data_IF_197843002376
#
_entry.id   IF_197843002376
#
_cell.length_a   1.000
_cell.length_b   1.000
_cell.length_c   1.000
_cell.angle_alpha   90.00
_cell.angle_beta   90.00
_cell.angle_gamma   90.00
#
_symmetry.space_group_name_H-M   'P 1'
#
loop_
_entity.id
_entity.type
_entity.pdbx_description
1 polymer ?
#
# COMPACT_ATOMS: atom_id res chain seq x y z
N UNK A 1 12.54 -25.25 -2.28
CA UNK A 1 12.61 -24.05 -3.49
C UNK A 1 11.65 -24.24 -4.67
N UNK A 2 10.46 -25.19 -4.39
CA UNK A 2 9.17 -25.30 -5.36
C UNK A 2 7.90 -25.28 -5.00
N UNK A 3 7.28 -23.81 -4.96
CA UNK A 3 6.08 -23.56 -4.37
C UNK A 3 5.77 -22.28 -4.91
N UNK A 4 6.27 -21.33 -4.84
CA UNK A 4 6.13 -20.08 -5.68
C UNK A 4 5.45 -20.17 -7.03
N UNK A 5 5.42 -20.75 -7.79
CA UNK A 5 5.28 -20.48 -9.22
C UNK A 5 3.94 -20.92 -9.14
N UNK A 6 3.10 -22.50 -8.48
CA UNK A 6 1.94 -23.01 -9.20
C UNK A 6 0.87 -21.90 -8.17
N UNK A 7 1.24 -21.27 -7.51
CA UNK A 7 -0.15 -20.56 -6.55
C UNK A 7 -0.97 -19.13 -7.13
N UNK A 8 -0.22 -18.83 -8.09
CA UNK A 8 -0.84 -17.42 -8.85
C UNK A 8 -1.89 -17.89 -9.49
N UNK A 9 -2.40 -19.18 -10.41
CA UNK A 9 -3.37 -19.69 -10.97
C UNK A 9 -4.58 -19.89 -10.18
N UNK A 10 -4.49 -19.48 -9.07
CA UNK A 10 -5.57 -20.56 -8.18
C UNK A 10 -6.21 -19.50 -7.36
N UNK A 11 -6.52 -18.24 -8.13
CA UNK A 11 -7.45 -17.06 -7.24
C UNK A 11 -6.92 -17.07 -5.61
N UNK A 12 -5.41 -18.28 -4.85
CA UNK A 12 -5.79 -18.15 -3.95
C UNK A 12 -4.26 -16.69 -3.08
N UNK A 13 -5.01 -15.67 -1.92
CA UNK A 13 -4.54 -14.77 -2.15
C UNK A 13 -3.45 -15.37 -0.31
N UNK A 14 -2.19 -15.31 -0.61
CA UNK A 14 -1.74 -14.93 0.72
C UNK A 14 -1.77 -13.88 1.27
N UNK A 15 -1.53 -13.57 2.82
CA UNK A 15 -1.52 -12.51 3.36
C UNK A 15 -0.08 -12.15 3.20
N UNK A 16 0.23 -10.56 3.02
CA UNK A 16 1.66 -9.88 3.63
C UNK A 16 1.59 -9.60 4.86
N UNK A 17 2.59 -10.35 4.92
CA UNK A 17 2.79 -10.47 6.80
C UNK A 17 3.51 -8.84 7.53
N UNK A 18 2.89 -8.42 8.25
CA UNK A 18 4.02 -6.69 8.26
C UNK A 18 3.75 -6.03 7.62
N UNK A 19 2.77 -6.00 6.64
CA UNK A 19 2.21 -4.98 5.96
C UNK A 19 0.89 -4.54 5.50
N UNK A 20 0.03 -4.39 7.18
CA UNK A 20 -0.98 -3.83 7.15
C UNK A 20 -0.81 -2.39 7.45
N UNK A 21 -1.80 -1.61 7.03
CA UNK A 21 -1.96 0.16 6.97
C UNK A 21 -3.25 -0.28 7.80
N UNK A 22 -2.65 0.54 9.48
CA UNK A 22 -3.65 0.88 10.73
C UNK A 22 -3.84 2.43 10.12
N UNK A 23 -5.67 2.71 10.15
CA UNK A 23 -5.68 4.11 9.76
C UNK A 23 -6.61 4.25 11.37
N UNK A 24 -6.19 5.65 11.69
CA UNK A 24 -6.64 6.66 12.40
C UNK A 24 -7.86 7.61 12.08
N UNK A 25 -8.58 7.68 12.64
CA UNK A 25 -9.79 8.33 12.24
C UNK A 25 -9.24 10.00 12.62
N UNK A 26 -9.42 11.26 11.94
CA UNK A 26 -9.75 12.58 11.97
C UNK A 26 -10.42 13.20 11.75
N UNK A 27 -10.24 14.38 12.55
CA UNK A 27 -10.94 15.49 11.98
C UNK A 27 -10.98 15.95 10.56
N UNK A 28 -12.70 15.56 9.26
CA UNK A 28 -12.19 15.80 8.34
C UNK A 28 -11.35 14.39 7.42
N UNK A 29 -11.01 13.02 7.81
CA UNK A 29 -11.46 12.01 7.47
C UNK A 29 -10.65 10.72 8.30
N UNK A 30 -9.02 10.09 7.81
CA UNK A 30 -8.87 9.47 8.59
C UNK A 30 -6.98 9.16 7.85
N UNK A 31 -6.13 9.48 8.36
CA UNK A 31 -4.80 8.92 8.53
C UNK A 31 -4.06 7.71 8.28
N UNK A 32 -3.65 7.02 7.63
CA UNK A 32 -3.06 5.88 7.79
C UNK A 32 -1.42 5.54 7.66
N UNK A 33 -0.81 4.99 8.28
CA UNK A 33 0.10 4.35 8.35
C UNK A 33 0.65 2.98 8.70
N UNK A 34 1.89 2.51 8.09
CA UNK A 34 2.23 1.11 8.30
C UNK A 34 2.07 0.98 9.73
N UNK A 35 1.03 -0.45 10.20
CA UNK A 35 0.99 -0.83 11.42
C UNK A 35 2.26 -1.44 11.92
N UNK A 36 3.46 -1.89 11.30
CA UNK A 36 3.98 -2.37 11.61
C UNK A 36 5.81 -1.98 10.83
N UNK A 37 6.11 -0.14 11.16
CA UNK A 37 7.03 0.49 10.24
C UNK A 37 8.10 -0.14 9.98
N UNK A 38 8.43 -0.99 10.39
CA UNK A 38 9.70 -2.25 10.24
C UNK A 38 9.52 -3.41 9.28
N UNK A 39 8.35 -3.91 9.38
CA UNK A 39 8.01 -4.96 9.11
C UNK A 39 7.55 -5.68 8.00
N UNK A 40 7.09 -4.70 7.01
CA UNK A 40 6.94 -4.75 5.42
C UNK A 40 7.97 -5.01 4.77
N UNK A 41 8.56 -6.33 4.45
CA UNK A 41 9.58 -6.53 3.54
C UNK A 41 9.20 -7.51 2.44
N UNK A 42 9.15 -7.16 1.41
CA UNK A 42 8.10 -7.64 0.10
C UNK A 42 9.58 -8.01 -0.93
N UNK A 43 9.51 -9.31 -1.64
CA UNK A 43 10.67 -9.75 -2.64
C UNK A 43 10.28 -8.86 -3.87
N UNK A 44 11.10 -8.16 -4.54
CA UNK A 44 10.38 -7.62 -6.30
C UNK A 44 10.19 -8.68 -6.95
N UNK A 45 9.42 -8.63 -7.86
CA UNK A 45 8.57 -9.05 -8.52
C UNK A 45 9.31 -8.51 -10.22
N UNK A 46 10.12 -7.36 -9.89
CA UNK A 46 10.79 -7.09 -11.19
C UNK A 46 12.16 -8.26 -11.20
N UNK A 47 12.94 -8.52 -10.10
CA UNK A 47 14.04 -9.13 -10.49
C UNK A 47 13.86 -10.49 -9.81
N UNK A 48 12.55 -10.99 -8.53
CA UNK A 48 12.84 -11.69 -7.62
C UNK A 48 13.82 -12.39 -6.59
N UNK A 49 15.09 -10.89 -5.92
CA UNK A 49 15.65 -11.53 -5.22
C UNK A 49 15.90 -10.16 -4.59
N UNK A 50 15.75 -8.74 -5.15
CA UNK A 50 15.68 -8.03 -3.96
C UNK A 50 14.48 -7.62 -3.27
N UNK A 51 14.88 -7.54 -2.18
CA UNK A 51 14.08 -7.26 -0.47
C UNK A 51 14.02 -5.99 -0.44
N UNK A 52 12.56 -5.75 -0.74
CA UNK A 52 12.49 -4.03 -0.29
C UNK A 52 11.47 -4.14 0.77
N UNK A 53 12.14 -3.06 1.87
CA UNK A 53 11.46 -2.85 3.10
C UNK A 53 10.06 -1.24 2.45
N UNK A 54 9.02 -1.49 2.49
CA UNK A 54 7.67 -0.78 2.32
C UNK A 54 7.75 -0.04 3.77
N UNK A 55 7.15 1.31 3.09
CA UNK A 55 6.61 2.37 4.29
C UNK A 55 5.69 3.18 3.55
N UNK A 56 4.36 3.54 3.93
CA UNK A 56 3.54 3.99 3.54
C UNK A 56 3.18 4.95 4.90
N UNK A 57 2.72 6.11 3.86
CA UNK A 57 1.82 7.37 4.85
C UNK A 57 0.58 7.75 3.94
N UNK A 58 -0.68 7.57 4.45
CA UNK A 58 -1.88 8.14 3.78
C UNK A 58 -2.45 9.17 4.78
N UNK A 59 -3.42 10.19 3.71
CA UNK A 59 -4.61 10.63 4.22
C UNK A 59 -5.16 11.15 3.29
N UNK A 60 -6.42 10.21 3.83
CA UNK A 60 -7.64 10.51 3.03
C UNK A 60 -8.81 11.25 3.70
N UNK A 61 -9.50 12.43 2.90
CA UNK A 61 -10.84 13.60 3.08
C UNK A 61 -11.14 13.02 2.08
N UNK A 62 -12.56 13.85 2.20
CA UNK A 62 -13.73 14.12 1.18
C UNK A 62 -13.16 13.99 -0.63
N UNK A 63 -12.35 15.13 -0.71
CA UNK A 63 -11.94 15.11 -1.80
C UNK A 63 -10.34 14.53 -2.36
N UNK A 64 -9.56 14.08 -1.67
CA UNK A 64 -8.48 13.71 -1.92
C UNK A 64 -8.02 12.72 -1.33
N UNK A 65 -6.95 11.49 -1.83
CA UNK A 65 -6.55 10.68 -0.97
C UNK A 65 -4.69 10.89 -1.73
N UNK A 66 -4.28 11.47 -0.54
CA UNK A 66 -2.64 11.72 -0.56
C UNK A 66 -1.73 9.99 -0.27
N UNK A 67 -0.90 9.57 -1.00
CA UNK A 67 -0.12 8.59 -0.86
C UNK A 67 1.31 8.72 -1.09
N UNK A 68 1.94 8.39 0.42
CA UNK A 68 3.05 8.66 0.53
C UNK A 68 4.21 7.34 0.25
N UNK A 69 3.78 6.69 -0.72
CA UNK A 69 4.34 4.93 -0.93
C UNK A 69 6.02 5.17 -1.31
N UNK A 70 6.57 4.77 -0.39
CA UNK A 70 8.03 4.40 -0.57
C UNK A 70 8.90 2.66 -0.15
N UNK A 71 9.94 2.78 -1.52
CA UNK A 71 10.85 1.36 -1.25
C UNK A 71 11.81 1.54 -0.90
N UNK A 72 12.33 0.83 -0.18
CA UNK A 72 13.85 1.14 0.35
C UNK A 72 14.34 -0.26 0.38
N UNK A 73 15.96 -0.39 -0.17
CA UNK A 73 16.91 -1.49 -0.49
C UNK A 73 16.61 -1.90 1.76
N UNK A 74 17.45 -3.04 1.49
CA UNK A 74 17.69 -3.17 3.61
C UNK A 74 18.47 -2.29 4.10
N UNK A 75 19.43 -1.70 2.93
CA UNK A 75 21.02 -0.84 3.30
C UNK A 75 20.04 0.69 3.39
N UNK A 76 18.87 1.30 3.17
CA UNK A 76 18.13 2.37 3.18
C UNK A 76 18.27 3.73 1.51
N UNK A 77 18.89 2.34 1.21
CA UNK A 77 18.94 3.02 -0.28
C UNK A 77 17.09 2.94 -1.12
N UNK A 78 16.70 4.72 -1.45
CA UNK A 78 15.47 4.42 -1.70
C UNK A 78 15.34 3.90 -3.21
N UNK A 79 14.58 2.91 -3.51
CA UNK A 79 14.33 2.16 -4.79
C UNK A 79 12.72 2.90 -5.55
N UNK A 80 12.30 2.92 -5.23
CA UNK A 80 11.21 3.52 -5.61
C UNK A 80 10.35 4.68 -4.48
N UNK A 81 9.49 6.06 -5.03
CA UNK A 81 8.86 7.01 -4.35
C UNK A 81 9.00 8.37 -4.93
N UNK A 82 8.59 8.87 -4.49
CA UNK A 82 8.80 10.69 -4.25
C UNK A 82 10.14 10.74 -3.73
N UNK A 83 10.76 11.32 -5.13
CA UNK A 83 12.40 11.77 -4.57
C UNK A 83 12.86 12.86 -4.13
N UNK A 84 11.91 13.78 -4.57
CA UNK A 84 11.37 15.32 -3.81
C UNK A 84 10.80 15.50 -2.84
N UNK A 85 9.85 14.30 -2.04
CA UNK A 85 9.51 14.19 -0.84
C UNK A 85 7.97 14.66 -1.20
N UNK A 86 7.28 14.25 -0.37
CA UNK A 86 5.77 14.53 -0.34
C UNK A 86 4.43 13.40 -0.84
N UNK A 87 3.56 13.64 -0.92
CA UNK A 87 2.68 12.26 -0.92
C UNK A 87 2.08 12.48 -2.76
N UNK A 88 1.87 11.55 -3.58
CA UNK A 88 1.30 11.85 -4.63
C UNK A 88 -0.48 12.18 -3.69
N UNK A 89 -1.34 13.09 -4.78
CA UNK A 89 -2.61 13.58 -4.35
C UNK A 89 -3.71 12.81 -5.28
N UNK A 90 -4.04 12.13 -5.28
CA UNK A 90 -5.42 11.45 -6.37
C UNK A 90 -6.62 12.43 -5.95
N UNK A 91 -7.10 13.24 -6.63
CA UNK A 91 -8.19 13.84 -6.59
C UNK A 91 -9.24 12.67 -6.82
N UNK A 92 -10.31 13.31 -5.87
CA UNK A 92 -11.63 12.35 -5.90
C UNK A 92 -12.56 13.20 -7.56
N UNK A 93 -12.53 11.73 -8.33
CA UNK A 93 -12.91 11.99 -9.66
C UNK A 93 -14.44 11.69 -9.18
N UNK A 94 -15.71 12.61 -9.96
CA UNK A 94 -17.34 11.91 -10.04
C UNK A 94 -17.13 10.29 -10.87
N UNK A 95 -17.09 9.19 -10.00
CA UNK A 95 -17.69 8.15 -10.83
C UNK A 95 -19.40 7.88 -10.28
N UNK A 96 -19.96 7.66 -10.69
CA UNK A 96 -21.10 6.59 -10.26
C UNK A 96 -20.67 6.04 -8.48
N UNK A 97 -21.56 6.50 -7.78
CA UNK A 97 -21.80 6.01 -6.34
C UNK A 97 -22.23 4.32 -6.35
N UNK A 98 -21.99 3.63 -6.80
CA UNK A 98 -22.98 2.58 -6.74
C UNK A 98 -23.90 2.55 -5.31
N UNK A 99 -24.59 3.00 -5.41
CA UNK A 99 -25.53 2.76 -4.28
C UNK A 99 -25.46 1.26 -3.50
N UNK A 100 -24.42 0.89 -2.76
CA UNK A 100 -24.26 -0.30 -2.23
C UNK A 100 -26.21 -0.83 -2.25
N UNK A 101 -26.00 -1.79 -3.33
CA UNK A 101 -26.65 -2.20 -2.94
C UNK A 101 -27.95 -2.70 -1.97
N UNK A 102 -28.36 -2.47 -1.86
CA UNK A 102 -29.81 -2.98 -1.09
C UNK A 102 -30.01 -4.39 -0.96
N UNK A 103 -29.57 -5.51 -0.84
CA UNK A 103 -30.42 -6.60 -0.43
C UNK A 103 -31.23 -6.44 0.68
N UNK A 104 -32.82 -7.00 0.78
CA UNK A 104 -33.58 -7.02 2.04
C UNK A 104 -32.62 -8.36 3.29
#
# INVERSE_FOLDING_TARGET
>A
AACAAALAATGRWEPLGGCDVAWRPVDGGFDGAMADPGGCVVLSQRDGTTRVRVKDALALRDDVLEVDDRGYALDGTLLYGSPDGGPYRLARVQGTRDQGGGDP
#
